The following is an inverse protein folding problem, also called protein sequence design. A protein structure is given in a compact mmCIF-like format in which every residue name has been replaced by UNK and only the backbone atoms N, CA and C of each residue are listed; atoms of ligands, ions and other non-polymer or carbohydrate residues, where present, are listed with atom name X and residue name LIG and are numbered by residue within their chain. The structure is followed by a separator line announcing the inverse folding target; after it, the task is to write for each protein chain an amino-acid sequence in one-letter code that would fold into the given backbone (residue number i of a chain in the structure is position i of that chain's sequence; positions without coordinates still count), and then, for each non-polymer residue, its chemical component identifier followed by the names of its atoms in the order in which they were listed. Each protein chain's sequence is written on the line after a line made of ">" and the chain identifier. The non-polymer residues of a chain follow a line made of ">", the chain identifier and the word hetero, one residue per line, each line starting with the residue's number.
data_IF_116808700452
#
_entry.id   IF_116808700452
#
_cell.length_a   1.000
_cell.length_b   1.000
_cell.length_c   1.000
_cell.angle_alpha   90.00
_cell.angle_beta   90.00
_cell.angle_gamma   90.00
#
_symmetry.space_group_name_H-M   'P 1'
#
loop_
_entity.id
_entity.type
_entity.pdbx_description
1 polymer ?
#
# COMPACT_ATOMS: atom_id res chain seq x y z
N UNK A 1 -36.54 -11.20 -11.40
CA UNK A 1 -35.44 -10.81 -10.83
C UNK A 1 -34.65 -9.62 -11.01
N UNK A 2 -34.24 -8.70 -10.03
CA UNK A 2 -33.51 -7.77 -10.50
C UNK A 2 -31.92 -8.36 -9.96
N UNK A 3 -30.68 -7.72 -9.65
CA UNK A 3 -29.87 -8.44 -9.34
C UNK A 3 -29.54 -8.16 -8.25
N UNK A 4 -30.37 -6.51 -7.29
CA UNK A 4 -30.29 -5.87 -6.48
C UNK A 4 -31.05 -6.86 -5.60
N UNK A 5 -32.68 -7.73 -5.58
CA UNK A 5 -33.65 -8.04 -5.15
C UNK A 5 -32.69 -9.55 -4.37
N UNK A 6 -31.86 -10.16 -5.58
CA UNK A 6 -31.29 -11.44 -5.30
C UNK A 6 -30.08 -11.11 -3.88
N UNK A 7 -29.23 -9.95 -3.94
CA UNK A 7 -28.90 -9.34 -3.08
C UNK A 7 -29.10 -9.10 -1.71
N UNK A 8 -30.38 -8.67 -1.72
CA UNK A 8 -31.21 -8.62 -0.96
C UNK A 8 -31.42 -9.71 -0.12
N UNK A 9 -32.13 -10.45 -0.94
CA UNK A 9 -32.57 -12.03 0.07
C UNK A 9 -31.35 -12.64 0.38
N UNK A 10 -29.99 -12.59 -0.12
CA UNK A 10 -28.44 -13.12 0.56
C UNK A 10 -28.09 -12.76 1.53
N UNK A 11 -27.93 -11.66 1.39
CA UNK A 11 -27.87 -10.91 2.71
C UNK A 11 -29.04 -10.72 4.11
N UNK A 12 -30.23 -11.21 3.60
CA UNK A 12 -30.73 -10.90 4.64
C UNK A 12 -30.70 -12.46 5.48
N UNK A 13 -30.39 -13.64 4.50
CA UNK A 13 -30.43 -14.44 5.17
C UNK A 13 -29.28 -15.19 6.01
N UNK A 14 -27.94 -14.17 5.58
CA UNK A 14 -26.47 -14.49 6.52
C UNK A 14 -26.82 -14.06 8.07
N UNK A 15 -26.04 -14.62 8.30
CA UNK A 15 -25.36 -14.74 10.20
C UNK A 15 -25.04 -13.43 10.05
N UNK A 16 -25.23 -12.38 10.85
CA UNK A 16 -24.40 -10.81 10.97
C UNK A 16 -22.94 -10.96 11.01
N UNK A 17 -22.33 -11.63 11.52
CA UNK A 17 -20.51 -11.58 10.88
C UNK A 17 -20.46 -11.96 9.79
N UNK A 18 -20.91 -12.88 9.11
CA UNK A 18 -21.05 -12.70 7.23
C UNK A 18 -21.59 -11.12 6.80
N UNK A 19 -22.87 -11.07 7.53
CA UNK A 19 -23.52 -9.23 6.36
C UNK A 19 -22.19 -8.41 6.82
N UNK A 20 -21.86 -8.81 7.76
CA UNK A 20 -20.49 -7.38 8.19
C UNK A 20 -19.20 -7.62 6.77
N UNK A 21 -18.97 -8.33 6.74
CA UNK A 21 -18.10 -8.87 5.53
C UNK A 21 -18.39 -8.24 4.79
N UNK A 22 -19.82 -8.57 4.05
CA UNK A 22 -20.25 -7.52 2.24
C UNK A 22 -20.08 -6.00 2.44
N UNK A 23 -20.80 -5.67 4.13
CA UNK A 23 -20.19 -4.36 3.92
C UNK A 23 -18.83 -3.50 3.77
N UNK A 24 -18.36 -4.87 4.43
CA UNK A 24 -16.54 -3.93 4.25
C UNK A 24 -16.36 -4.53 2.48
N UNK A 25 -17.01 -5.46 2.10
CA UNK A 25 -16.32 -5.45 0.78
C UNK A 25 -17.13 -4.58 0.12
N UNK A 26 -18.22 -3.98 -0.17
CA UNK A 26 -18.92 -3.09 -0.62
C UNK A 26 -18.11 -1.90 -0.96
N UNK A 27 -17.75 -1.30 0.11
CA UNK A 27 -16.89 -0.10 0.78
C UNK A 27 -15.67 0.16 0.02
N UNK A 28 -14.42 -1.96 -0.08
CA UNK A 28 -13.66 -1.89 -0.88
C UNK A 28 -13.69 -1.26 -1.91
N UNK A 29 -14.29 -2.05 -2.56
CA UNK A 29 -15.34 -1.61 -4.06
C UNK A 29 -15.22 -0.33 -4.25
N UNK A 30 -16.18 0.25 -4.14
CA UNK A 30 -16.23 1.56 -3.93
C UNK A 30 -15.23 2.55 -3.84
N UNK A 31 -14.99 2.59 -3.21
CA UNK A 31 -13.06 3.28 -2.34
C UNK A 31 -12.36 2.83 -4.01
N UNK A 32 -12.07 1.29 -4.39
CA UNK A 32 -11.35 1.06 -5.98
C UNK A 32 -11.76 2.18 -6.38
N UNK A 33 -13.08 1.93 -6.77
CA UNK A 33 -13.99 2.81 -8.20
C UNK A 33 -13.64 4.16 -7.92
N UNK A 34 -13.70 4.99 -6.68
CA UNK A 34 -13.02 6.34 -6.59
C UNK A 34 -11.71 6.86 -6.98
N UNK A 35 -10.66 5.23 -6.23
CA UNK A 35 -9.33 5.77 -6.33
C UNK A 35 -9.11 5.85 -7.79
N UNK A 36 -9.95 4.87 -9.02
CA UNK A 36 -9.58 5.01 -10.51
C UNK A 36 -9.58 5.94 -11.17
N UNK A 37 -9.79 6.98 -10.82
CA UNK A 37 -9.96 8.35 -11.49
C UNK A 37 -8.58 8.46 -11.45
N UNK A 38 -7.82 8.49 -12.48
CA UNK A 38 -6.53 9.02 -13.11
C UNK A 38 -6.07 10.45 -12.79
N UNK A 39 -5.97 11.00 -11.31
CA UNK A 39 -5.74 12.13 -11.26
C UNK A 39 -4.92 12.70 -12.55
N UNK A 40 -5.24 13.27 -12.87
CA UNK A 40 -4.40 14.27 -14.43
C UNK A 40 -2.90 14.13 -13.95
N UNK A 41 -1.80 13.29 -13.50
CA UNK A 41 -0.53 13.89 -12.83
C UNK A 41 0.42 14.73 -14.18
N UNK A 42 0.22 16.06 -13.39
CA UNK A 42 0.71 17.19 -14.76
C UNK A 42 2.10 16.58 -14.93
N UNK A 43 2.52 16.38 -16.29
CA UNK A 43 3.49 15.92 -16.90
C UNK A 43 5.11 16.37 -16.70
N UNK A 44 4.71 17.24 -15.54
CA UNK A 44 6.03 18.19 -14.20
C UNK A 44 6.43 17.35 -13.29
N UNK A 45 6.08 16.59 -13.12
CA UNK A 45 6.27 15.62 -11.52
C UNK A 45 6.93 14.63 -11.25
N UNK A 46 7.27 13.76 -12.68
CA UNK A 46 8.08 12.95 -12.28
C UNK A 46 9.16 12.90 -12.81
N UNK A 47 9.78 14.02 -13.73
CA UNK A 47 11.12 14.48 -13.94
C UNK A 47 12.17 14.96 -12.64
N UNK A 48 11.10 15.53 -11.82
CA UNK A 48 12.04 16.01 -10.09
C UNK A 48 12.47 14.24 -9.48
N UNK A 49 11.92 13.20 -9.78
CA UNK A 49 11.80 12.26 -9.18
C UNK A 49 13.12 11.02 -9.57
N UNK A 50 13.35 11.48 -10.84
CA UNK A 50 14.90 10.77 -11.67
C UNK A 50 15.52 11.22 -10.43
N UNK A 51 15.82 12.21 -10.20
CA UNK A 51 17.03 12.62 -8.88
C UNK A 51 17.25 11.66 -7.87
N UNK A 52 16.15 11.29 -7.14
CA UNK A 52 15.80 10.78 -6.17
C UNK A 52 16.30 8.77 -6.65
N UNK A 53 16.07 8.44 -7.36
CA UNK A 53 17.48 7.17 -7.81
C UNK A 53 18.84 7.59 -6.99
N UNK A 54 19.10 7.35 -6.29
CA UNK A 54 20.40 7.17 -5.59
C UNK A 54 21.56 6.70 -6.88
N UNK A 55 22.17 7.01 -7.34
CA UNK A 55 23.61 6.72 -8.18
C UNK A 55 23.89 5.15 -7.46
N UNK A 56 24.30 4.03 -8.65
CA UNK A 56 24.13 3.06 -7.93
C UNK A 56 25.75 3.00 -7.05
N UNK A 57 25.72 3.64 -5.99
CA UNK A 57 26.88 3.12 -5.06
C UNK A 57 26.59 1.97 -4.83
N UNK A 58 27.96 0.82 -5.42
CA UNK A 58 27.95 0.01 -4.71
C UNK A 58 27.08 -0.50 -3.21
N UNK A 59 26.15 -1.41 -3.62
CA UNK A 59 25.68 -1.81 -2.12
C UNK A 59 26.43 -2.20 -0.99
N UNK A 60 26.78 -1.69 0.15
CA UNK A 60 27.43 -2.33 1.30
C UNK A 60 27.76 -3.20 1.02
N UNK A 61 28.53 -4.30 1.09
CA UNK A 61 28.42 -5.53 1.57
C UNK A 61 28.29 -5.72 2.90
N UNK A 62 27.58 -7.00 3.12
CA UNK A 62 27.49 -7.52 4.59
C UNK A 62 29.09 -7.26 5.73
N UNK A 63 30.14 -7.31 5.23
CA UNK A 63 31.22 -6.33 5.60
C UNK A 63 31.45 -5.34 6.16
N UNK A 64 30.95 -4.48 5.13
CA UNK A 64 30.69 -3.06 5.02
C UNK A 64 30.02 -2.64 6.51
N UNK A 65 28.76 -3.63 6.26
CA UNK A 65 27.62 -3.21 7.78
C UNK A 65 27.62 -3.69 8.51
N UNK A 66 28.73 -4.63 8.75
CA UNK A 66 29.30 -5.10 10.31
C UNK A 66 30.16 -4.31 10.73
N UNK A 67 30.92 -3.82 9.95
CA UNK A 67 32.26 -2.62 10.39
C UNK A 67 31.34 -1.14 10.89
N UNK A 68 30.40 -0.69 9.88
CA UNK A 68 29.97 0.44 10.34
C UNK A 68 28.93 0.18 11.85
N UNK A 69 28.33 -0.76 12.05
CA UNK A 69 27.43 -1.37 12.98
C UNK A 69 28.58 -1.33 14.39
N UNK A 70 29.94 -1.69 13.94
CA UNK A 70 30.76 -2.13 15.14
C UNK A 70 31.05 -0.50 15.57
N UNK A 71 31.82 0.31 14.58
CA UNK A 71 32.06 1.45 14.76
C UNK A 71 30.87 2.81 15.66
N UNK A 72 29.47 2.20 15.10
CA UNK A 72 28.29 2.89 15.82
C UNK A 72 28.23 2.68 17.40
N UNK A 73 28.50 0.90 17.56
CA UNK A 73 28.19 0.67 19.24
C UNK A 73 29.22 1.32 19.99
N UNK A 74 30.77 1.63 19.27
CA UNK A 74 32.11 1.99 19.84
C UNK A 74 31.53 3.35 20.51
N UNK A 75 31.26 4.16 19.45
CA UNK A 75 30.80 5.62 19.81
C UNK A 75 29.75 5.53 20.50
N UNK A 76 28.34 4.83 20.18
CA UNK A 76 27.57 4.79 21.53
C UNK A 76 27.53 5.12 23.27
N UNK A 77 28.52 3.73 22.94
CA UNK A 77 29.11 3.15 24.81
C UNK A 77 30.35 3.74 25.05
N UNK A 78 31.50 4.39 24.27
CA UNK A 78 32.69 4.79 25.30
C UNK A 78 31.99 6.44 25.12
#
# INVERSE_FOLDING_TARGET
>A
MSTAETIYELVKTLPEEKANLVLIFTRFVQQQQESSSPLPMPAGTLTGLRGIAKPPSNLPTDADIADDYTNYLIEKYQ
#
